data_IF_121962154297
#
_entry.id   IF_121962154297
#
_cell.length_a   1.000
_cell.length_b   1.000
_cell.length_c   1.000
_cell.angle_alpha   90.00
_cell.angle_beta   90.00
_cell.angle_gamma   90.00
#
_symmetry.space_group_name_H-M   'P 1'
#
loop_
_entity.id
_entity.type
_entity.pdbx_description
1 polymer ?
#
# COMPACT_ATOMS: atom_id res chain seq x y z
N UNK A 1 12.05 -12.62 19.90
CA UNK A 1 10.87 -13.54 20.06
C UNK A 1 10.90 -13.99 18.67
N UNK A 2 10.29 -15.62 19.03
CA UNK A 2 10.18 -16.45 17.78
C UNK A 2 8.81 -16.26 17.03
N UNK A 3 8.85 -15.87 16.14
CA UNK A 3 7.77 -15.67 15.18
C UNK A 3 7.05 -17.20 15.37
N UNK A 4 5.62 -16.49 15.70
CA UNK A 4 4.34 -17.80 15.24
C UNK A 4 3.65 -18.45 13.81
N UNK A 5 2.93 -19.28 14.23
CA UNK A 5 2.36 -19.78 12.82
C UNK A 5 1.31 -18.13 12.72
N UNK A 6 0.89 -17.42 13.73
CA UNK A 6 -0.20 -17.06 13.51
C UNK A 6 0.42 -15.71 13.07
N UNK A 7 1.41 -15.17 13.48
CA UNK A 7 2.51 -13.83 13.06
C UNK A 7 2.68 -14.16 11.69
N UNK A 8 2.53 -15.08 11.40
CA UNK A 8 3.09 -15.24 9.32
C UNK A 8 1.72 -15.07 8.76
N UNK A 9 0.80 -15.98 9.84
CA UNK A 9 -0.85 -15.71 9.03
C UNK A 9 -1.02 -14.12 8.80
N UNK A 10 -1.11 -13.79 9.61
CA UNK A 10 -1.75 -12.07 9.94
C UNK A 10 -1.21 -11.33 8.86
N UNK A 11 0.55 -11.75 9.25
CA UNK A 11 1.12 -10.99 8.15
C UNK A 11 0.59 -11.50 6.54
N UNK A 12 0.73 -12.12 6.33
CA UNK A 12 0.11 -13.24 4.62
C UNK A 12 -1.19 -11.93 4.19
N UNK A 13 -2.38 -12.02 5.55
CA UNK A 13 -3.21 -11.73 5.27
C UNK A 13 -3.46 -10.41 5.41
N UNK A 14 -2.34 -9.58 5.67
CA UNK A 14 -2.02 -7.58 5.55
C UNK A 14 -1.22 -7.76 3.98
N UNK A 15 -0.61 -8.41 3.69
CA UNK A 15 0.06 -8.39 1.88
C UNK A 15 -1.42 -8.50 1.27
N UNK A 16 -2.18 -9.72 1.48
CA UNK A 16 -3.40 -9.87 0.65
C UNK A 16 -4.59 -8.44 1.14
N UNK A 17 -4.52 -7.91 1.66
CA UNK A 17 -5.58 -6.50 1.79
C UNK A 17 -5.19 -6.12 1.07
N UNK A 18 -3.92 -5.37 0.97
CA UNK A 18 -2.93 -4.44 -0.04
C UNK A 18 -3.25 -4.35 -1.17
N UNK A 19 -2.96 -5.95 -1.69
CA UNK A 19 -2.30 -6.19 -3.03
C UNK A 19 -3.81 -6.33 -3.57
N UNK A 20 -5.31 -6.63 -2.92
CA UNK A 20 -6.36 -6.68 -3.93
C UNK A 20 -6.72 -4.79 -4.58
N UNK A 21 -6.06 -3.80 -4.01
CA UNK A 21 -6.19 -2.71 -4.23
C UNK A 21 -5.60 -2.56 -6.04
N UNK A 22 -4.06 -3.82 -6.61
CA UNK A 22 -3.55 -3.66 -7.31
C UNK A 22 -3.92 -4.62 -8.31
N UNK A 23 -4.97 -5.50 -7.95
CA UNK A 23 -5.22 -6.50 -9.32
C UNK A 23 -5.57 -5.61 -10.52
N UNK A 24 -6.13 -4.22 -10.35
CA UNK A 24 -6.41 -3.96 -11.87
C UNK A 24 -5.35 -2.73 -12.05
N UNK A 25 -4.38 -2.31 -11.69
CA UNK A 25 -3.27 -1.42 -12.13
C UNK A 25 -2.18 -2.31 -12.43
N UNK A 26 -1.41 -1.83 -13.59
CA UNK A 26 -0.05 -2.31 -14.00
C UNK A 26 0.77 -2.37 -13.44
N UNK A 27 1.74 -3.09 -13.11
CA UNK A 27 3.19 -3.39 -12.74
C UNK A 27 3.73 -2.69 -13.87
N UNK A 28 5.18 -2.14 -13.47
CA UNK A 28 6.47 -1.29 -14.33
C UNK A 28 6.18 -1.94 -15.61
N UNK A 29 6.18 -3.35 -15.90
CA UNK A 29 6.23 -3.83 -17.40
C UNK A 29 5.31 -4.21 -18.06
N UNK A 30 3.77 -3.84 -17.47
CA UNK A 30 2.70 -4.08 -18.14
C UNK A 30 2.11 -5.34 -17.78
N UNK A 31 2.28 -5.70 -16.57
CA UNK A 31 1.89 -7.38 -16.14
C UNK A 31 1.06 -6.40 -15.09
N UNK A 32 0.02 -7.65 -14.55
CA UNK A 32 -1.21 -7.41 -13.25
C UNK A 32 -0.80 -8.22 -12.30
N UNK A 33 -1.11 -8.24 -11.18
CA UNK A 33 -1.17 -9.11 -10.10
C UNK A 33 -2.37 -10.07 -10.47
N UNK A 34 -2.45 -11.59 -10.48
CA UNK A 34 -3.21 -12.07 -10.61
C UNK A 34 -3.88 -13.20 -9.07
N UNK A 35 -3.11 -12.96 -9.03
CA UNK A 35 -3.40 -13.92 -7.17
C UNK A 35 -2.29 -13.43 -5.94
N UNK A 36 -2.84 -14.28 -4.71
CA UNK A 36 -1.81 -14.12 -3.60
C UNK A 36 -2.24 -15.36 -2.78
N UNK A 37 -1.11 -16.29 -3.47
CA UNK A 37 -1.29 -17.52 -2.72
C UNK A 37 -0.69 -17.67 -1.30
N UNK A 38 -0.59 -18.88 -0.76
CA UNK A 38 0.11 -18.62 0.91
C UNK A 38 1.31 -19.84 0.24
N UNK A 39 2.33 -19.48 0.86
CA UNK A 39 3.23 -20.81 0.77
C UNK A 39 2.97 -21.70 1.23
N UNK A 40 3.81 -22.86 1.25
CA UNK A 40 3.55 -24.40 2.29
C UNK A 40 3.88 -23.83 3.56
N UNK A 41 3.92 -24.73 4.54
CA UNK A 41 3.33 -24.26 5.98
C UNK A 41 4.62 -24.33 6.88
N UNK A 42 5.71 -24.75 6.36
CA UNK A 42 6.79 -24.65 6.71
C UNK A 42 8.18 -23.54 6.67
N UNK A 43 7.21 -22.66 5.08
CA UNK A 43 8.09 -21.56 5.10
C UNK A 43 6.92 -20.26 4.98
N UNK A 44 8.00 -19.56 6.01
CA UNK A 44 7.51 -17.85 6.16
C UNK A 44 7.93 -17.03 4.42
N UNK A 45 6.79 -17.20 4.05
CA UNK A 45 6.71 -16.80 2.74
C UNK A 45 5.72 -16.52 1.95
N UNK A 46 5.52 -15.88 0.96
CA UNK A 46 4.12 -15.44 0.26
C UNK A 46 4.03 -15.45 -1.36
N UNK A 47 3.27 -16.18 -1.81
CA UNK A 47 3.51 -16.28 -3.38
C UNK A 47 3.02 -15.11 -4.24
N UNK A 48 3.37 -14.31 -5.21
CA UNK A 48 2.33 -13.28 -5.81
C UNK A 48 2.57 -13.89 -7.02
N UNK A 49 1.06 -14.14 -7.64
CA UNK A 49 0.86 -14.70 -9.08
C UNK A 49 0.93 -13.29 -9.70
N UNK A 50 1.69 -13.04 -11.21
CA UNK A 50 1.24 -12.02 -12.28
C UNK A 50 1.70 -12.31 -13.87
N UNK A 51 1.06 -12.08 -14.24
CA UNK A 51 0.69 -11.89 -15.92
C UNK A 51 0.29 -11.11 -16.24
N UNK A 52 0.06 -11.26 -17.70
CA UNK A 52 -1.08 -10.61 -18.49
C UNK A 52 -2.63 -10.04 -17.98
N UNK A 53 -2.87 -9.09 -18.48
CA UNK A 53 -4.39 -8.53 -17.91
C UNK A 53 -5.06 -9.40 -18.27
N UNK A 54 -5.37 -10.27 -19.41
CA UNK A 54 -5.91 -11.12 -19.85
C UNK A 54 -5.80 -12.95 -20.29
N UNK A 55 -4.52 -13.21 -19.59
CA UNK A 55 -4.16 -14.32 -19.04
C UNK A 55 -5.01 -15.35 -18.67
N UNK A 56 -5.02 -16.80 -19.49
CA UNK A 56 -6.15 -17.19 -19.64
C UNK A 56 -5.81 -18.88 -18.97
N UNK A 57 -4.29 -19.28 -19.13
CA UNK A 57 -3.46 -20.27 -18.72
C UNK A 57 -3.03 -20.48 -17.91
N UNK A 58 -2.40 -21.34 -17.08
CA UNK A 58 -1.23 -21.07 -16.20
C UNK A 58 0.48 -20.46 -16.80
N UNK A 59 0.14 -21.12 -17.78
CA UNK A 59 1.63 -21.20 -18.90
C UNK A 59 1.97 -19.53 -18.65
N UNK A 60 0.83 -18.66 -18.65
CA UNK A 60 0.87 -17.37 -19.14
C UNK A 60 1.24 -16.81 -17.63
N UNK A 61 1.52 -17.36 -16.71
CA UNK A 61 1.73 -16.78 -15.49
C UNK A 61 2.73 -16.73 -14.51
N UNK A 62 3.77 -15.85 -13.81
CA UNK A 62 4.49 -16.26 -12.93
C UNK A 62 4.42 -16.22 -11.26
N UNK A 63 4.94 -17.19 -11.12
CA UNK A 63 4.51 -16.98 -9.11
C UNK A 63 5.75 -16.88 -8.53
N UNK A 64 6.02 -15.55 -7.87
CA UNK A 64 7.20 -15.10 -6.87
C UNK A 64 6.81 -15.40 -5.72
N UNK A 65 7.61 -16.94 -5.40
CA UNK A 65 7.65 -16.85 -3.55
C UNK A 65 8.49 -15.82 -3.35
N UNK A 66 8.32 -15.61 -2.34
CA UNK A 66 8.78 -14.33 -1.72
C UNK A 66 8.63 -14.04 -0.24
N UNK A 67 10.16 -14.66 0.72
CA UNK A 67 10.10 -14.82 1.61
C UNK A 67 10.05 -13.79 2.40
N UNK A 68 9.01 -14.11 3.78
CA UNK A 68 8.55 -13.09 4.88
C UNK A 68 9.55 -12.71 5.74
N UNK A 69 10.35 -13.23 6.36
CA UNK A 69 11.73 -12.97 7.08
C UNK A 69 12.50 -12.38 6.49
N UNK A 70 12.91 -11.31 7.29
CA UNK A 70 13.96 -10.33 7.02
C UNK A 70 14.87 -10.86 7.30
N UNK A 71 16.37 -10.69 6.58
CA UNK A 71 17.44 -11.13 6.21
C UNK A 71 18.50 -10.74 7.68
N UNK A 72 17.76 -9.43 7.73
CA UNK A 72 18.61 -8.11 8.98
C UNK A 72 18.26 -8.71 9.96
N UNK A 73 17.07 -8.85 10.40
CA UNK A 73 16.29 -8.33 11.66
C UNK A 73 15.29 -10.11 11.44
N UNK A 74 15.90 -11.29 11.45
CA UNK A 74 14.78 -12.63 11.75
C UNK A 74 13.38 -12.51 12.36
N UNK A 75 13.45 -11.68 13.30
CA UNK A 75 12.01 -11.41 14.47
C UNK A 75 11.20 -10.18 13.73
N UNK A 76 11.37 -9.94 12.87
CA UNK A 76 10.70 -9.06 12.12
C UNK A 76 9.84 -9.39 10.54
N UNK A 77 9.13 -9.47 10.24
CA UNK A 77 8.68 -9.98 9.03
C UNK A 77 8.03 -8.66 8.15
N UNK A 78 8.94 -9.01 6.64
CA UNK A 78 8.23 -7.85 5.78
C UNK A 78 6.97 -7.22 5.68
N UNK A 79 6.81 -6.30 5.58
CA UNK A 79 5.38 -5.83 5.65
C UNK A 79 4.90 -6.17 4.07
N UNK A 80 3.43 -5.21 3.64
CA UNK A 80 2.75 -5.28 2.48
C UNK A 80 3.21 -4.75 1.42
N UNK A 81 3.69 -3.65 2.27
CA UNK A 81 4.64 -2.57 1.01
C UNK A 81 6.18 -3.13 0.48
N UNK A 82 6.91 -3.85 1.63
CA UNK A 82 7.89 -4.11 1.02
C UNK A 82 7.72 -5.41 -0.03
N UNK A 83 7.12 -6.44 0.05
CA UNK A 83 6.21 -7.42 -0.59
C UNK A 83 6.00 -6.46 -2.00
N UNK A 84 5.45 -5.58 -2.17
CA UNK A 84 5.48 -4.61 -3.14
C UNK A 84 6.30 -4.08 -3.38
N UNK A 85 7.00 -3.69 -3.29
CA UNK A 85 7.95 -3.19 -3.78
C UNK A 85 9.23 -3.97 -4.31
N UNK A 86 9.40 -4.99 -3.71
CA UNK A 86 10.11 -6.08 -4.35
C UNK A 86 9.12 -6.80 -6.04
N UNK A 87 7.88 -6.98 -5.42
CA UNK A 87 6.96 -7.10 -6.62
C UNK A 87 7.27 -6.87 -7.82
N UNK A 88 7.30 -5.11 -7.63
CA UNK A 88 7.41 -4.08 -9.21
C UNK A 88 9.27 -4.24 -9.29
N UNK A 89 10.16 -4.20 -8.49
CA UNK A 89 11.76 -4.44 -9.40
C UNK A 89 11.42 -5.67 -9.65
N UNK A 90 10.66 -7.21 -9.73
CA UNK A 90 11.19 -8.20 -10.16
C UNK A 90 10.46 -7.92 -11.61
N UNK A 91 9.08 -7.14 -11.75
CA UNK A 91 8.62 -6.46 -12.97
C UNK A 91 8.86 -5.63 -13.17
N UNK A 92 9.97 -5.70 -13.24
CA UNK A 92 11.29 -4.06 -13.80
C UNK A 92 12.36 -4.84 -15.05
N UNK A 93 12.00 -4.59 -16.19
CA UNK A 93 13.18 -5.18 -17.17
C UNK A 93 13.41 -6.77 -17.71
N UNK A 94 14.38 -7.19 -17.32
CA UNK A 94 14.55 -8.60 -17.43
C UNK A 94 15.31 -8.51 -16.34
N UNK A 95 14.81 -10.26 -15.81
CA UNK A 95 15.53 -10.39 -14.55
C UNK A 95 15.84 -11.24 -15.02
N UNK A 96 17.29 -12.32 -14.52
CA UNK A 96 17.97 -12.98 -14.99
C UNK A 96 18.24 -14.20 -13.56
N UNK A 97 17.55 -15.25 -13.49
CA UNK A 97 17.57 -16.76 -12.51
C UNK A 97 18.36 -17.55 -12.68
N UNK A 98 19.40 -18.13 -11.55
CA UNK A 98 19.47 -19.23 -11.68
C UNK A 98 18.38 -20.32 -11.61
N UNK A 99 18.99 -21.39 -12.60
CA UNK A 99 17.90 -22.39 -13.05
C UNK A 99 17.55 -23.24 -11.11
N UNK A 100 18.54 -23.28 -10.69
CA UNK A 100 18.21 -23.43 -8.93
C UNK A 100 17.36 -23.15 -8.33
N UNK A 101 16.54 -21.65 -8.92
CA UNK A 101 15.77 -20.62 -8.41
C UNK A 101 14.40 -20.90 -9.00
N UNK A 102 14.09 -21.96 -9.82
CA UNK A 102 12.81 -22.10 -10.81
C UNK A 102 12.49 -23.12 -10.36
N UNK A 103 11.17 -23.25 -10.35
CA UNK A 103 10.42 -24.44 -9.78
C UNK A 103 9.07 -24.30 -10.76
N UNK A 104 8.02 -24.96 -10.01
CA UNK A 104 6.37 -25.23 -10.98
C UNK A 104 5.86 -25.40 -10.00
N UNK A 105 4.80 -24.41 -10.24
CA UNK A 105 3.20 -25.12 -9.16
C UNK A 105 1.79 -24.44 -10.06
N UNK A 106 1.03 -25.58 -9.82
CA UNK A 106 -0.50 -25.29 -10.55
C UNK A 106 0.07 -25.08 -11.99
N UNK A 107 1.17 -25.59 -12.18
CA UNK A 107 1.24 -25.55 -13.74
C UNK A 107 1.68 -23.99 -14.31
N UNK A 108 2.42 -23.49 -13.39
CA UNK A 108 2.85 -21.71 -13.45
C UNK A 108 4.55 -22.14 -13.32
N UNK A 109 4.73 -21.47 -13.90
CA UNK A 109 6.70 -20.92 -13.47
C UNK A 109 6.47 -20.88 -11.83
N UNK A 110 7.50 -20.82 -11.04
CA UNK A 110 7.39 -20.68 -9.93
C UNK A 110 9.27 -20.11 -9.78
N UNK A 111 9.12 -18.76 -9.08
CA UNK A 111 10.40 -18.16 -9.04
C UNK A 111 10.75 -18.07 -7.34
N UNK A 112 11.46 -18.99 -6.59
CA UNK A 112 12.17 -18.41 -5.10
C UNK A 112 12.96 -17.31 -5.25
N UNK A 113 12.37 -16.04 -4.65
CA UNK A 113 13.10 -14.65 -4.83
C UNK A 113 13.78 -14.50 -3.54
N UNK A 114 15.09 -14.66 -3.81
CA UNK A 114 16.30 -13.85 -2.51
C UNK A 114 15.90 -12.01 -2.86
N UNK A 115 15.58 -11.70 -1.68
CA UNK A 115 15.44 -10.35 -1.27
C UNK A 115 16.87 -9.37 -1.49
N UNK A 116 17.90 -10.08 -0.92
CA UNK A 116 18.83 -9.64 -1.13
C UNK A 116 20.12 -8.98 -2.04
N UNK A 117 19.10 -10.29 -3.52
CA UNK A 117 19.52 -9.78 -4.75
C UNK A 117 18.55 -8.45 -5.77
N UNK A 118 17.35 -8.18 -4.98
CA UNK A 118 16.63 -7.88 -5.61
C UNK A 118 16.37 -6.13 -4.42
N UNK A 119 16.71 -5.17 -5.32
CA UNK A 119 16.90 -3.20 -4.66
C UNK A 119 15.35 -3.36 -5.09
N UNK A 120 14.46 -3.23 -4.04
CA UNK A 120 13.06 -2.88 -3.86
C UNK A 120 12.30 -1.64 -4.63
N UNK A 121 11.42 -1.62 -5.44
CA UNK A 121 11.14 -0.55 -5.68
C UNK A 121 10.36 0.14 -4.44
N UNK A 122 10.36 1.56 -4.37
CA UNK A 122 9.45 2.49 -3.30
C UNK A 122 8.42 2.82 -3.65
N UNK A 123 7.60 3.08 -2.60
CA UNK A 123 6.81 4.13 -2.98
C UNK A 123 5.97 4.71 -3.77
N UNK A 124 5.01 4.94 -4.57
CA UNK A 124 5.32 6.11 -5.67
C UNK A 124 3.93 6.93 -5.08
N UNK A 125 4.08 8.02 -5.51
CA UNK A 125 2.96 8.77 -5.35
C UNK A 125 1.49 8.96 -5.13
N UNK A 126 0.84 7.37 -5.75
CA UNK A 126 -0.64 7.03 -6.03
C UNK A 126 -0.55 6.01 -4.85
N UNK A 127 0.76 5.51 -4.44
CA UNK A 127 0.77 4.08 -2.98
C UNK A 127 0.58 5.06 -1.91
N UNK A 128 1.44 6.01 -1.35
CA UNK A 128 1.45 7.04 -0.46
C UNK A 128 -0.44 7.90 -0.06
N UNK A 129 -1.01 8.29 -1.68
CA UNK A 129 -2.00 8.70 -1.47
C UNK A 129 -3.05 7.66 -1.09
N UNK A 130 -2.60 6.60 -1.49
CA UNK A 130 -3.64 5.09 -1.39
C UNK A 130 -3.62 4.40 -0.10
N UNK A 131 -2.39 4.13 0.90
CA UNK A 131 -2.31 4.19 1.87
C UNK A 131 -2.76 5.41 3.37
N UNK A 132 -2.99 6.79 2.69
CA UNK A 132 -3.65 7.56 3.60
C UNK A 132 -5.03 7.29 3.53
N UNK A 133 -5.75 7.21 2.31
CA UNK A 133 -6.99 7.32 2.13
C UNK A 133 -7.71 5.49 2.66
N UNK A 134 -7.06 5.19 2.37
CA UNK A 134 -6.97 3.43 3.18
C UNK A 134 -6.99 3.80 4.80
N UNK A 135 -6.38 4.06 5.19
CA UNK A 135 -5.75 4.07 6.60
C UNK A 135 -7.19 5.20 6.96
N UNK A 136 -7.74 6.20 6.25
CA UNK A 136 -8.82 7.04 6.61
C UNK A 136 -10.61 6.56 6.19
N UNK A 137 -10.46 5.21 5.96
CA UNK A 137 -11.76 4.38 5.25
C UNK A 137 -11.91 2.99 6.23
N UNK A 138 -10.77 2.88 6.61
CA UNK A 138 -10.43 1.29 6.86
C UNK A 138 -9.45 1.39 8.23
N UNK A 139 -9.85 1.86 9.12
CA UNK A 139 -8.92 1.99 10.15
C UNK A 139 -8.55 0.36 10.83
N UNK A 140 -7.91 0.41 11.74
CA UNK A 140 -7.93 -0.51 12.25
C UNK A 140 -8.49 -1.30 13.50
N UNK A 141 -9.13 -0.12 14.09
CA UNK A 141 -10.19 0.44 15.41
C UNK A 141 -11.26 0.36 14.86
N UNK A 142 -12.51 -0.92 15.57
CA UNK A 142 -13.50 -1.30 15.02
C UNK A 142 -14.60 0.06 15.92
N UNK A 143 -13.95 1.42 16.13
CA UNK A 143 -14.29 2.71 16.12
C UNK A 143 -14.11 3.35 14.67
N UNK A 144 -15.16 4.15 14.25
CA UNK A 144 -15.17 5.19 12.89
C UNK A 144 -13.76 6.03 13.36
N UNK A 145 -13.43 6.61 12.51
CA UNK A 145 -12.50 7.29 12.15
C UNK A 145 -13.02 9.04 12.70
N UNK A 146 -12.60 9.81 13.67
CA UNK A 146 -12.83 10.85 14.06
C UNK A 146 -11.60 11.86 13.08
N UNK A 147 -11.96 12.48 12.54
CA UNK A 147 -12.63 13.53 11.78
C UNK A 147 -12.62 11.75 10.54
N UNK A 148 -13.63 12.50 10.37
CA UNK A 148 -14.56 11.19 9.02
C UNK A 148 -13.76 11.45 7.40
N UNK A 149 -13.42 10.64 6.51
CA UNK A 149 -13.17 11.04 5.19
C UNK A 149 -14.58 11.35 4.52
N UNK A 150 -15.15 12.45 4.09
CA UNK A 150 -16.16 12.42 3.23
C UNK A 150 -15.88 12.58 1.91
N UNK A 151 -14.48 12.88 1.13
CA UNK A 151 -14.28 12.73 -0.14
C UNK A 151 -12.34 13.03 -0.13
N UNK A 152 -11.91 13.01 -1.35
CA UNK A 152 -10.64 13.58 -1.74
C UNK A 152 -10.46 14.14 -3.04
N UNK A 153 -9.15 14.61 -2.89
CA UNK A 153 -9.13 15.22 -4.90
C UNK A 153 -7.13 14.99 -5.11
N UNK A 154 -6.92 14.50 -6.22
CA UNK A 154 -5.49 14.49 -6.28
C UNK A 154 -5.33 16.33 -6.99
N UNK A 155 -4.35 16.64 -6.22
CA UNK A 155 -4.29 18.01 -6.99
C UNK A 155 -2.99 18.16 -7.64
N UNK A 156 -1.84 17.44 -7.51
CA UNK A 156 -0.52 17.67 -8.43
C UNK A 156 0.09 16.28 -7.98
N UNK A 157 1.31 16.44 -8.07
CA UNK A 157 2.21 15.84 -7.91
C UNK A 157 2.52 15.93 -6.11
N UNK A 158 2.22 14.57 -5.85
CA UNK A 158 2.64 14.75 -3.98
C UNK A 158 1.09 15.66 -3.14
N UNK A 159 0.51 16.27 -4.24
CA UNK A 159 -0.28 17.12 -3.07
C UNK A 159 -1.79 16.41 -3.38
N UNK A 160 -2.47 16.05 -2.05
CA UNK A 160 -4.11 15.55 -2.07
C UNK A 160 -5.07 16.61 -1.17
N UNK A 161 -6.18 17.01 -1.58
CA UNK A 161 -7.06 17.55 -0.96
C UNK A 161 -8.04 16.42 -0.20
N UNK A 162 -8.30 16.44 0.76
CA UNK A 162 -8.92 15.32 1.95
C UNK A 162 -10.24 16.39 2.33
N UNK A 163 -11.42 15.68 2.27
CA UNK A 163 -12.96 16.33 2.23
C UNK A 163 -13.30 15.56 3.97
N UNK A 164 -13.10 16.46 4.96
CA UNK A 164 -13.18 15.71 6.41
C UNK A 164 -14.17 16.56 7.18
N UNK A 165 -15.17 15.71 7.85
CA UNK A 165 -15.76 16.56 9.00
C UNK A 165 -15.46 15.39 10.27
N UNK A 166 -16.19 16.46 11.13
CA UNK A 166 -16.74 15.49 12.49
C UNK A 166 -17.77 15.17 12.87
N UNK A 167 -17.94 14.04 13.47
CA UNK A 167 -19.34 13.47 14.21
C UNK A 167 -20.28 14.47 14.82
N UNK A 168 -19.43 15.97 15.37
CA UNK A 168 -20.54 16.57 15.99
C UNK A 168 -20.63 17.57 15.17
N UNK A 169 -20.18 17.54 13.92
CA UNK A 169 -20.10 19.29 13.11
C UNK A 169 -20.41 18.86 11.66
N UNK A 170 -21.25 19.28 10.84
CA UNK A 170 -21.61 18.56 8.98
C UNK A 170 -20.37 19.66 8.67
N UNK A 171 -20.60 20.38 9.09
CA UNK A 171 -19.16 21.22 8.04
C UNK A 171 -18.28 20.89 7.34
N UNK A 172 -18.02 20.75 6.25
CA UNK A 172 -16.47 19.69 5.44
C UNK A 172 -15.60 20.71 5.45
N UNK A 173 -14.37 20.33 6.01
CA UNK A 173 -13.14 21.05 5.98
C UNK A 173 -12.27 20.27 4.98
N UNK A 174 -11.56 21.15 4.27
CA UNK A 174 -10.87 20.37 2.70
C UNK A 174 -9.26 21.03 3.44
N UNK A 175 -8.81 19.59 3.58
CA UNK A 175 -7.41 19.39 4.05
C UNK A 175 -6.40 19.22 2.78
N UNK A 176 -5.48 20.20 2.56
CA UNK A 176 -4.08 19.82 1.43
C UNK A 176 -3.23 18.83 2.34
N UNK A 177 -2.58 18.05 1.82
CA UNK A 177 -1.52 17.18 2.29
C UNK A 177 -0.63 16.86 1.38
N UNK A 178 0.36 16.37 2.15
CA UNK A 178 1.80 15.90 1.19
C UNK A 178 1.53 14.56 1.23
N UNK A 179 1.34 13.29 1.00
CA UNK A 179 0.96 11.77 0.58
C UNK A 179 2.64 11.31 0.91
N UNK A 180 3.71 12.00 0.56
CA UNK A 180 4.69 11.43 0.96
C UNK A 180 5.30 11.43 2.26
N UNK A 181 4.86 12.87 2.86
CA UNK A 181 5.73 13.17 4.24
C UNK A 181 5.64 12.36 5.78
N UNK A 182 5.41 13.21 6.80
CA UNK A 182 5.41 12.18 7.53
C UNK A 182 4.01 11.72 8.04
N UNK A 183 3.41 10.76 7.37
CA UNK A 183 2.27 10.34 6.77
C UNK A 183 1.50 9.82 8.43
N UNK A 184 2.26 8.80 9.18
CA UNK A 184 1.75 8.19 10.19
C UNK A 184 1.53 9.35 11.59
N UNK A 185 2.46 10.33 11.73
CA UNK A 185 2.54 11.84 12.20
C UNK A 185 1.24 12.20 11.89
N UNK A 186 0.93 12.52 10.20
CA UNK A 186 -0.29 13.56 9.79
C UNK A 186 -1.77 12.78 10.24
N UNK A 187 -1.94 12.01 10.09
CA UNK A 187 -3.06 10.64 10.24
C UNK A 187 -3.04 10.98 11.68
N UNK A 188 -2.06 11.19 13.01
CA UNK A 188 -2.77 10.66 14.41
C UNK A 188 -3.25 12.48 14.69
N UNK A 189 -2.10 13.50 14.11
CA UNK A 189 -2.79 14.93 14.34
C UNK A 189 -3.68 15.94 13.65
N UNK A 190 -4.70 14.66 12.67
CA UNK A 190 -5.37 15.22 11.90
C UNK A 190 -6.56 16.02 12.51
N UNK A 191 -7.20 14.94 14.12
CA UNK A 191 -8.54 15.52 14.40
C UNK A 191 -8.14 16.82 15.19
N UNK A 192 -6.70 17.19 15.17
CA UNK A 192 -6.30 18.08 16.54
C UNK A 192 -5.95 19.54 15.39
N UNK A 193 -5.89 19.02 14.03
CA UNK A 193 -4.93 19.60 13.27
C UNK A 193 -5.95 20.55 12.44
N UNK A 194 -7.36 20.13 12.17
CA UNK A 194 -8.09 20.65 11.80
C UNK A 194 -9.14 21.62 12.25
N UNK A 195 -9.47 21.81 13.55
CA UNK A 195 -9.42 22.88 14.88
C UNK A 195 -8.95 23.83 14.93
N UNK A 196 -7.49 23.95 14.44
CA UNK A 196 -6.51 24.39 14.53
C UNK A 196 -6.92 25.91 13.29
N UNK A 197 -7.34 27.15 14.15
CA UNK A 197 -7.68 28.03 13.14
C UNK A 197 -6.86 28.92 12.67
N UNK A 198 -5.35 28.99 13.16
CA UNK A 198 -4.32 29.55 12.29
C UNK A 198 -3.85 29.27 11.03
N UNK A 199 -4.22 27.81 10.93
CA UNK A 199 -3.95 26.72 9.72
C UNK A 199 -4.71 27.66 8.67
N UNK A 200 -5.95 28.30 8.99
CA UNK A 200 -7.47 28.18 8.01
C UNK A 200 -6.39 29.05 6.86
N UNK A 201 -6.76 28.87 5.42
CA UNK A 201 -6.39 29.54 4.45
C UNK A 201 -7.44 30.87 4.76
N UNK A 202 -6.38 32.49 4.39
CA UNK A 202 -7.59 33.43 4.92
C UNK A 202 -7.44 34.12 3.31
N UNK A 203 -8.80 33.80 2.57
CA UNK A 203 -9.43 34.20 1.41
C UNK A 203 -10.73 33.46 1.04
N UNK A 204 -11.12 33.94 -0.30
CA UNK A 204 -12.59 33.47 -0.82
C UNK A 204 -11.76 31.53 -1.31
N UNK A 205 -12.46 31.25 -0.56
CA UNK A 205 -12.50 29.80 -0.90
C UNK A 205 -13.56 29.47 -2.14
N UNK A 206 -13.04 29.33 -3.09
CA UNK A 206 -13.62 28.98 -4.71
C UNK A 206 -13.70 27.80 -4.70
N UNK A 207 -14.11 26.75 -3.40
CA UNK A 207 -14.24 25.45 -3.16
C UNK A 207 -15.53 24.54 -2.75
N UNK A 208 -16.48 24.59 -3.87
CA UNK A 208 -17.88 24.58 -3.49
C UNK A 208 -18.38 23.35 -2.70
N UNK A 209 -17.39 22.54 -2.40
CA UNK A 209 -17.21 21.08 -1.23
C UNK A 209 -16.58 21.41 -0.03
N UNK A 210 -16.32 22.44 0.70
CA UNK A 210 -15.77 22.90 2.29
C UNK A 210 -16.00 24.42 2.18
N UNK A 211 -16.54 24.46 3.76
CA UNK A 211 -16.66 25.70 4.35
C UNK A 211 -15.47 26.60 4.77
N UNK A 212 -14.42 25.77 5.30
CA UNK A 212 -13.04 25.96 5.45
C UNK A 212 -11.84 25.02 4.89
N UNK A 213 -10.80 25.74 4.61
CA UNK A 213 -9.60 25.16 3.96
C UNK A 213 -8.51 25.53 4.97
N UNK A 214 -7.44 24.51 5.02
CA UNK A 214 -6.50 24.38 5.78
C UNK A 214 -4.96 23.60 4.71
N UNK A 215 -3.82 24.25 5.13
CA UNK A 215 -2.99 23.90 4.43
C UNK A 215 -1.82 23.22 4.98
N UNK A 216 -1.80 22.00 5.30
CA UNK A 216 -0.87 20.87 5.71
C UNK A 216 0.55 20.59 5.06
N UNK A 217 0.27 20.77 3.50
CA UNK A 217 1.49 20.48 3.03
C UNK A 217 2.87 20.09 3.50
N UNK A 218 3.04 21.50 3.77
CA UNK A 218 4.26 21.81 4.70
C UNK A 218 5.11 21.28 5.98
N UNK A 219 3.58 20.39 6.44
CA UNK A 219 3.60 19.72 8.23
C UNK A 219 4.64 18.56 8.24
#
# INVERSE_FOLDING_TARGET
MTLTYDDIAEQQADIVRLLLHHIHAPLPDGWFIRGVLPSPSSAAGVRIVTGPQRASAPGDLMVWEIPLRTIDEPEELAGANDVLGLVRALNTGTQIFSSSRVDTVMGMTLIHVDPAQVAPVGLGERDNAFTVLRTLTYPWTEEQPDPRLRGFLLWGPDRMRLYVDHEEDTDVVAVDVRPSGALTALLAALPSLIEERERIVLGDIDDPHCSRLINLVDW
#
